data_IF_533769732609
#
_entry.id   IF_533769732609
#
_cell.length_a   1.000
_cell.length_b   1.000
_cell.length_c   1.000
_cell.angle_alpha   90.00
_cell.angle_beta   90.00
_cell.angle_gamma   90.00
#
_symmetry.space_group_name_H-M   'P 1'
#
loop_
_entity.id
_entity.type
_entity.pdbx_description
1 polymer ?
#
# COMPACT_ATOMS: atom_id res chain seq x y z
N UNK A 1 10.02 10.31 5.29
CA UNK A 1 9.92 11.50 6.12
C UNK A 1 10.14 13.08 6.06
N UNK A 2 11.47 13.45 5.29
CA UNK A 2 11.69 14.64 5.14
C UNK A 2 10.15 15.17 4.03
N UNK A 3 10.08 14.23 3.17
CA UNK A 3 8.83 14.76 2.16
C UNK A 3 7.76 15.33 2.72
N UNK A 4 7.09 14.23 3.98
CA UNK A 4 5.71 14.83 4.70
C UNK A 4 6.16 15.73 6.38
N UNK A 5 7.53 16.46 6.22
CA UNK A 5 8.34 17.13 7.49
C UNK A 5 8.31 18.69 6.52
N UNK A 6 8.09 18.86 5.06
CA UNK A 6 8.51 20.24 4.12
C UNK A 6 7.05 20.90 4.68
N UNK A 7 6.12 20.62 5.07
CA UNK A 7 5.00 21.33 5.24
C UNK A 7 4.40 22.47 6.55
N UNK A 8 4.93 21.94 7.51
CA UNK A 8 5.57 22.35 8.92
C UNK A 8 6.78 22.11 9.83
N UNK A 9 7.47 22.97 10.66
CA UNK A 9 8.10 22.79 11.25
C UNK A 9 7.87 22.14 12.29
N UNK A 10 6.88 22.21 12.87
CA UNK A 10 6.97 21.10 13.92
C UNK A 10 5.70 19.66 13.99
N UNK A 11 5.72 18.68 12.99
CA UNK A 11 5.20 17.90 12.92
C UNK A 11 5.58 16.97 14.01
N UNK A 12 4.53 16.29 15.23
CA UNK A 12 5.25 15.55 16.34
C UNK A 12 5.38 13.79 15.50
N UNK A 13 6.09 13.39 15.48
CA UNK A 13 6.44 11.96 14.80
C UNK A 13 5.21 10.91 15.53
N UNK A 14 4.51 11.12 16.68
CA UNK A 14 3.46 10.48 17.15
C UNK A 14 2.15 9.97 16.33
N UNK A 15 1.74 11.37 15.75
CA UNK A 15 0.87 11.59 15.24
C UNK A 15 0.36 11.81 13.88
N UNK A 16 1.54 11.28 13.15
CA UNK A 16 1.61 11.98 11.67
C UNK A 16 0.23 11.42 11.18
N UNK A 17 -0.28 10.44 11.07
CA UNK A 17 -1.84 10.16 10.43
C UNK A 17 -2.58 11.13 11.06
N UNK A 18 -3.00 11.38 11.81
CA UNK A 18 -3.58 12.64 12.36
C UNK A 18 -3.68 13.79 12.21
N UNK A 19 -2.35 14.19 12.12
CA UNK A 19 -2.37 15.90 11.50
C UNK A 19 -2.36 16.08 10.11
N UNK A 20 -1.84 14.77 9.31
CA UNK A 20 -2.46 14.89 7.85
C UNK A 20 -4.21 14.88 7.52
N UNK A 21 -4.57 13.91 8.25
CA UNK A 21 -5.98 13.75 7.87
C UNK A 21 -6.42 15.23 8.61
N UNK A 22 -6.46 16.21 9.25
CA UNK A 22 -6.34 17.22 9.88
C UNK A 22 -6.22 18.65 8.63
N UNK A 23 -4.80 18.23 8.14
CA UNK A 23 -4.73 18.96 7.28
C UNK A 23 -5.37 18.97 5.81
N UNK A 24 -5.62 17.74 5.31
CA UNK A 24 -6.43 17.05 4.17
C UNK A 24 -7.69 17.33 4.28
N UNK A 25 -8.38 17.26 5.52
CA UNK A 25 -9.77 17.52 5.94
C UNK A 25 -10.30 18.49 6.54
N UNK A 26 -9.38 19.67 6.29
CA UNK A 26 -9.51 20.95 6.48
C UNK A 26 -10.20 21.94 5.70
N UNK A 27 -10.73 23.26 6.59
CA UNK A 27 -11.28 24.33 5.50
C UNK A 27 -10.52 25.14 4.50
N UNK A 28 -9.37 24.93 4.67
CA UNK A 28 -8.09 25.70 3.35
C UNK A 28 -8.44 25.02 2.73
N UNK A 29 -8.53 24.90 1.52
CA UNK A 29 -8.50 24.07 0.28
C UNK A 29 -6.98 23.97 -0.38
N UNK A 30 -6.08 25.23 -0.36
CA UNK A 30 -4.74 25.03 -1.04
C UNK A 30 -3.57 24.68 -0.03
N UNK A 31 -4.41 24.34 1.66
CA UNK A 31 -3.14 23.37 2.61
C UNK A 31 -4.15 22.19 2.13
N UNK A 32 -4.99 22.33 1.99
CA UNK A 32 -5.52 20.44 1.73
C UNK A 32 -4.70 20.25 0.72
N UNK A 33 -5.08 20.55 -0.60
CA UNK A 33 -4.40 20.01 -1.80
C UNK A 33 -2.49 19.62 -1.53
N UNK A 34 -2.03 20.81 -1.07
CA UNK A 34 -0.27 20.67 -0.92
C UNK A 34 -0.12 19.47 0.11
N UNK A 35 -0.74 19.51 1.16
CA UNK A 35 -0.70 17.87 2.41
C UNK A 35 -1.24 16.68 1.41
N UNK A 36 -2.07 16.41 0.70
CA UNK A 36 -2.69 15.09 0.12
C UNK A 36 -1.62 15.01 -1.26
N UNK A 37 -1.18 15.84 -1.75
CA UNK A 37 0.38 15.64 -2.29
C UNK A 37 1.35 15.17 -1.80
N UNK A 38 1.70 15.59 -0.53
CA UNK A 38 3.26 15.40 0.22
C UNK A 38 3.00 13.99 0.95
N UNK A 39 1.23 13.81 1.08
CA UNK A 39 1.01 11.95 1.59
C UNK A 39 0.94 11.16 0.49
N UNK A 40 0.72 11.26 -0.58
CA UNK A 40 0.62 10.07 -1.59
C UNK A 40 1.76 10.22 -2.60
N UNK A 41 2.96 10.96 -2.14
CA UNK A 41 4.33 11.63 -2.57
C UNK A 41 4.94 10.08 -1.82
N UNK A 42 4.59 10.70 -0.37
CA UNK A 42 5.50 9.94 0.65
C UNK A 42 5.05 8.34 0.43
N UNK A 43 3.50 8.44 0.41
CA UNK A 43 3.19 6.38 0.07
C UNK A 43 3.55 6.15 -1.69
N UNK A 44 3.67 6.67 -2.39
CA UNK A 44 4.58 6.04 -3.54
C UNK A 44 6.09 6.69 -3.26
N UNK A 45 6.71 6.55 -2.97
CA UNK A 45 8.01 6.48 -2.13
C UNK A 45 8.50 5.51 -1.48
N UNK A 46 7.68 4.84 -0.16
CA UNK A 46 7.79 3.47 0.25
C UNK A 46 7.43 2.15 -0.64
N UNK A 47 6.39 2.31 -1.87
CA UNK A 47 5.76 0.91 -2.69
C UNK A 47 6.77 0.51 -3.38
N UNK A 48 8.11 0.48 -3.87
CA UNK A 48 8.84 0.07 -4.39
C UNK A 48 9.68 0.32 -3.85
N UNK A 49 10.61 -1.24 -4.15
CA UNK A 49 12.28 -1.39 -3.78
C UNK A 49 12.91 -0.45 -4.66
N UNK A 50 13.21 -0.46 -5.55
CA UNK A 50 13.94 0.76 -6.56
C UNK A 50 12.83 1.76 -6.83
N UNK A 51 12.88 3.00 -6.61
CA UNK A 51 12.75 4.32 -7.09
C UNK A 51 12.93 3.95 -8.36
N UNK A 52 11.87 4.04 -9.21
CA UNK A 52 11.59 4.57 -10.62
C UNK A 52 12.01 6.29 -10.47
N UNK A 53 12.84 6.68 -11.45
CA UNK A 53 13.11 8.24 -11.44
C UNK A 53 12.02 8.75 -12.69
N UNK A 54 10.79 8.71 -12.43
CA UNK A 54 9.63 9.16 -13.65
C UNK A 54 10.28 10.83 -13.68
N UNK A 55 11.43 11.10 -14.06
CA UNK A 55 11.76 12.02 -14.83
C UNK A 55 10.87 13.55 -15.09
N UNK A 56 10.02 13.21 -15.35
CA UNK A 56 8.90 13.82 -16.03
C UNK A 56 7.58 14.27 -15.30
N UNK A 57 7.33 14.13 -14.11
CA UNK A 57 6.59 14.58 -13.39
C UNK A 57 6.98 16.32 -12.80
N UNK A 58 6.75 17.14 -14.00
CA UNK A 58 6.54 18.09 -13.40
C UNK A 58 5.31 18.71 -12.71
N UNK A 59 5.68 19.83 -11.77
CA UNK A 59 4.57 20.13 -10.71
C UNK A 59 3.45 20.77 -11.02
N UNK A 60 3.65 20.89 -12.75
CA UNK A 60 2.68 21.92 -13.54
C UNK A 60 1.63 20.32 -13.93
N UNK A 61 1.56 19.47 -13.63
CA UNK A 61 0.73 18.55 -14.30
C UNK A 61 -0.40 17.33 -13.35
N UNK A 62 0.36 18.03 -11.95
CA UNK A 62 -0.71 17.37 -10.91
C UNK A 62 -2.19 17.79 -10.78
N UNK A 63 -3.30 16.44 -10.62
CA UNK A 63 -4.11 16.99 -10.35
C UNK A 63 -4.38 16.64 -9.65
N UNK A 64 -5.06 17.76 -8.70
CA UNK A 64 -5.09 18.59 -7.37
C UNK A 64 -6.62 17.63 -6.88
N UNK A 65 -7.33 17.55 -7.50
CA UNK A 65 -8.32 17.17 -7.04
C UNK A 65 -8.37 15.25 -6.92
N UNK A 66 -7.86 15.39 -7.71
CA UNK A 66 -7.52 13.52 -7.88
C UNK A 66 -6.89 13.39 -6.76
N UNK A 67 -5.69 13.94 -6.64
CA UNK A 67 -4.82 13.77 -5.13
C UNK A 67 -5.04 13.83 -4.03
N UNK A 68 -6.17 14.88 -3.45
CA UNK A 68 -7.09 14.90 -2.88
C UNK A 68 -8.14 14.36 -2.17
N UNK A 69 -8.62 13.40 -3.56
CA UNK A 69 -10.11 12.51 -3.49
C UNK A 69 -9.30 11.18 -2.85
N UNK A 70 -8.15 10.98 -3.41
CA UNK A 70 -6.89 9.49 -3.08
C UNK A 70 -6.53 10.08 -1.77
N UNK A 71 -6.11 10.72 -1.11
CA UNK A 71 -5.68 11.08 0.48
C UNK A 71 -6.42 10.91 1.59
N UNK A 72 -8.06 11.66 0.83
CA UNK A 72 -9.07 12.05 1.26
C UNK A 72 -9.39 10.26 1.96
N UNK A 73 -9.76 9.11 1.13
CA UNK A 73 -10.69 7.59 0.96
C UNK A 73 -9.42 7.23 1.93
N UNK A 74 -7.41 7.13 1.00
CA UNK A 74 -6.36 6.77 2.46
C UNK A 74 -6.78 6.97 3.95
N UNK A 75 -6.71 7.93 4.18
CA UNK A 75 -6.52 8.56 5.45
C UNK A 75 -8.08 8.28 6.18
N UNK A 76 -8.94 7.98 5.91
CA UNK A 76 -10.71 8.00 6.21
C UNK A 76 -10.41 6.06 6.50
N UNK A 77 -10.14 5.57 5.63
CA UNK A 77 -9.28 4.17 6.03
C UNK A 77 -8.24 3.92 7.39
N UNK A 78 -7.48 4.80 7.40
CA UNK A 78 -6.59 4.52 8.06
C UNK A 78 -6.95 4.67 9.45
N UNK A 79 -7.11 6.01 9.70
CA UNK A 79 -8.17 6.31 10.78
C UNK A 79 -9.37 5.43 11.47
N UNK A 80 -9.98 4.46 10.81
CA UNK A 80 -10.83 3.75 11.15
C UNK A 80 -10.37 2.13 11.39
N UNK A 81 -9.18 1.91 11.52
CA UNK A 81 -8.47 0.88 10.80
C UNK A 81 -9.14 -0.22 10.15
N UNK A 82 -9.36 0.70 9.02
CA UNK A 82 -9.71 -0.45 7.62
C UNK A 82 -10.89 -0.64 8.08
N UNK A 83 -11.73 -0.56 9.02
CA UNK A 83 -13.31 -0.85 9.13
C UNK A 83 -13.22 -2.69 9.86
N UNK A 84 -12.16 -3.13 10.41
CA UNK A 84 -11.50 -4.58 10.31
C UNK A 84 -11.17 -4.80 11.96
N UNK A 85 -11.40 -5.27 12.31
CA UNK A 85 -10.23 -6.03 13.48
C UNK A 85 -9.18 -7.22 12.67
N UNK A 86 -8.05 -6.74 12.80
CA UNK A 86 -6.98 -7.56 12.29
C UNK A 86 -6.87 -9.11 12.67
N UNK A 87 -7.63 -9.37 13.43
CA UNK A 87 -7.48 -11.11 13.91
C UNK A 87 -8.64 -11.47 13.22
N UNK A 88 -10.10 -10.32 12.38
CA UNK A 88 -11.28 -11.51 11.87
C UNK A 88 -10.88 -12.52 10.90
N UNK A 89 -9.96 -11.58 9.94
CA UNK A 89 -9.43 -12.22 8.70
C UNK A 89 -9.07 -13.68 9.16
N UNK A 90 -7.88 -13.62 10.52
CA UNK A 90 -7.54 -15.12 10.12
C UNK A 90 -8.14 -15.72 11.16
N UNK A 91 -9.38 -15.78 12.10
CA UNK A 91 -10.15 -16.19 12.47
C UNK A 91 -11.07 -17.03 11.46
N UNK A 92 -11.62 -16.21 10.17
CA UNK A 92 -12.56 -16.94 9.52
C UNK A 92 -11.83 -17.19 8.01
N UNK A 93 -10.14 -17.76 8.26
CA UNK A 93 -9.96 -18.60 7.29
C UNK A 93 -10.04 -19.57 6.92
N UNK A 94 -10.69 -20.34 7.48
CA UNK A 94 -11.05 -21.63 7.15
C UNK A 94 -12.01 -21.59 6.15
N UNK A 95 -12.82 -20.69 5.54
CA UNK A 95 -13.65 -20.48 4.25
C UNK A 95 -13.06 -20.60 3.33
N UNK A 96 -11.54 -20.65 3.43
CA UNK A 96 -10.77 -20.61 2.43
C UNK A 96 -10.17 -21.77 2.34
N UNK A 97 -10.07 -22.94 2.47
CA UNK A 97 -9.86 -24.66 2.12
C UNK A 97 -11.07 -25.21 1.25
N UNK A 98 -9.82 -25.48 0.25
CA UNK A 98 -10.41 -25.65 -1.22
C UNK A 98 -10.56 -25.47 -1.85
N UNK A 99 -10.28 -24.02 -1.69
CA UNK A 99 -10.13 -22.85 -3.01
C UNK A 99 -8.83 -22.77 -3.43
N UNK A 100 -8.04 -23.25 -4.47
CA UNK A 100 -6.76 -22.61 -4.49
C UNK A 100 -5.63 -21.01 -4.34
N UNK A 101 -4.94 -21.25 -3.69
CA UNK A 101 -4.75 -19.86 -3.23
C UNK A 101 -3.25 -19.96 -3.87
N UNK A 102 -2.78 -18.85 -4.72
CA UNK A 102 -1.06 -18.30 -4.78
C UNK A 102 -0.93 -17.28 -4.23
N UNK A 103 -0.35 -17.07 -3.19
CA UNK A 103 0.40 -15.57 -2.83
C UNK A 103 1.63 -15.07 -3.28
N UNK A 104 1.74 -13.89 -4.17
CA UNK A 104 2.98 -13.17 -4.10
C UNK A 104 3.46 -12.52 -3.33
N UNK A 105 4.70 -12.19 -2.94
CA UNK A 105 4.93 -11.03 -1.84
C UNK A 105 6.40 -10.56 -2.34
N UNK A 106 6.64 -9.52 -2.49
CA UNK A 106 7.74 -8.67 -2.71
C UNK A 106 8.50 -9.03 -0.91
N UNK A 107 9.69 -9.11 -1.04
CA UNK A 107 10.89 -9.64 0.52
C UNK A 107 11.13 -8.13 0.84
N UNK A 108 10.90 -7.20 0.50
CA UNK A 108 11.33 -6.27 0.94
C UNK A 108 9.91 -4.94 0.93
N UNK A 109 9.00 -5.91 1.01
CA UNK A 109 7.58 -4.27 0.88
C UNK A 109 7.60 -4.44 2.77
N UNK A 110 7.91 -2.79 2.53
CA UNK A 110 7.80 -2.33 4.06
C UNK A 110 6.10 -1.20 3.85
N UNK A 111 5.28 -2.02 3.59
CA UNK A 111 3.86 -1.68 3.78
C UNK A 111 3.05 -2.55 4.31
N UNK A 112 3.18 -3.51 3.81
CA UNK A 112 2.71 -5.28 3.90
C UNK A 112 3.80 -6.23 4.17
N UNK A 113 4.29 -6.17 5.62
CA UNK A 113 5.40 -7.18 5.52
C UNK A 113 5.38 -8.78 5.23
N UNK A 114 6.89 -9.07 4.57
CA UNK A 114 6.37 -10.73 4.55
C UNK A 114 5.93 -11.41 5.59
N UNK A 115 6.33 -11.27 7.02
CA UNK A 115 5.37 -11.69 7.74
C UNK A 115 3.97 -12.43 7.85
N UNK A 116 3.65 -11.57 7.33
CA UNK A 116 2.15 -11.30 7.50
C UNK A 116 1.72 -12.24 6.07
N UNK A 117 2.19 -12.55 4.80
CA UNK A 117 2.17 -13.24 4.28
C UNK A 117 2.94 -14.95 4.18
N UNK A 118 3.35 -14.79 5.16
CA UNK A 118 4.13 -16.21 6.13
C UNK A 118 3.27 -16.72 7.26
N UNK A 119 2.48 -16.17 7.70
CA UNK A 119 1.62 -16.50 8.69
C UNK A 119 0.38 -16.90 8.23
N UNK A 120 0.04 -16.52 6.75
CA UNK A 120 -1.20 -16.62 6.17
C UNK A 120 -0.71 -18.05 5.66
N UNK A 121 0.51 -18.21 4.91
CA UNK A 121 0.46 -19.74 4.48
C UNK A 121 0.55 -20.47 5.40
N UNK A 122 1.28 -20.50 6.48
CA UNK A 122 0.84 -21.66 7.74
C UNK A 122 -0.50 -21.80 8.02
N UNK A 123 -1.50 -20.79 7.52
CA UNK A 123 -2.83 -21.12 8.43
C UNK A 123 -3.48 -21.86 7.21
N UNK A 124 -2.88 -21.72 6.14
CA UNK A 124 -3.60 -22.20 4.90
C UNK A 124 -2.62 -23.86 3.94
N UNK A 125 -2.32 -24.18 4.56
CA UNK A 125 -0.91 -24.93 3.88
C UNK A 125 -0.99 -25.38 2.56
N UNK A 126 -2.26 -26.08 1.85
CA UNK A 126 -2.50 -26.20 0.39
C UNK A 126 -2.20 -24.59 -0.32
N UNK A 127 -2.36 -23.46 0.20
CA UNK A 127 -1.65 -22.61 -1.03
C UNK A 127 -0.32 -22.54 -1.12
N UNK A 128 0.11 -21.91 -1.99
CA UNK A 128 1.95 -21.76 -2.89
C UNK A 128 2.14 -19.98 -2.26
N UNK A 129 3.29 -20.13 -1.60
CA UNK A 129 3.29 -18.23 -1.48
C UNK A 129 4.88 -18.49 -2.32
N UNK A 130 5.21 -17.54 -3.40
CA UNK A 130 5.80 -16.74 -3.37
C UNK A 130 6.46 -15.53 -3.41
N UNK A 131 7.77 -15.82 -2.53
CA UNK A 131 8.70 -14.74 -2.27
C UNK A 131 9.54 -14.07 -3.24
N UNK A 132 9.36 -12.48 -3.43
CA UNK A 132 10.16 -12.01 -4.83
C UNK A 132 11.54 -11.21 -3.63
N UNK A 133 12.76 -11.85 -4.70
CA UNK A 133 13.96 -12.00 -3.56
C UNK A 133 13.74 -9.94 -4.05
N UNK A 134 13.96 -9.56 -4.80
CA UNK A 134 13.92 -8.33 -5.28
C UNK A 134 13.15 -7.28 -5.54
N UNK A 135 11.81 -7.75 -4.94
CA UNK A 135 10.90 -6.16 -4.87
C UNK A 135 10.18 -5.81 -3.74
N UNK A 136 9.47 -4.69 -3.52
CA UNK A 136 8.92 -4.03 -2.54
C UNK A 136 7.42 -4.73 -2.23
N UNK A 137 6.81 -3.64 -2.22
CA UNK A 137 4.78 -3.81 -2.23
C UNK A 137 4.26 -3.63 -3.58
N UNK A 138 4.97 -3.28 -4.52
CA UNK A 138 4.47 -2.81 -5.95
C UNK A 138 4.12 -3.79 -6.60
N UNK A 139 3.32 -4.55 -7.21
CA UNK A 139 2.24 -5.14 -8.26
C UNK A 139 3.27 -5.10 -9.71
N UNK A 140 4.04 -3.66 -9.99
CA UNK A 140 4.27 -3.33 -11.06
C UNK A 140 5.94 -3.55 -11.19
N UNK A 141 6.20 -3.82 -9.83
CA UNK A 141 7.57 -4.49 -9.99
C UNK A 141 7.83 -5.88 -10.83
N UNK A 142 9.24 -5.69 -11.83
CA UNK A 142 8.93 -7.11 -12.80
C UNK A 142 8.95 -8.68 -12.30
N UNK A 143 9.90 -8.67 -11.33
CA UNK A 143 10.04 -9.91 -10.55
C UNK A 143 8.60 -10.51 -9.91
N UNK A 144 7.45 -9.36 -9.00
CA UNK A 144 6.17 -9.09 -8.37
C UNK A 144 4.98 -9.97 -10.22
N UNK A 145 4.99 -9.02 -11.01
CA UNK A 145 4.56 -8.59 -12.18
C UNK A 145 4.29 -10.45 -12.71
N UNK A 146 5.84 -10.59 -13.01
CA UNK A 146 6.16 -12.14 -13.72
C UNK A 146 4.95 -13.15 -13.06
N UNK A 147 5.69 -13.10 -11.65
CA UNK A 147 5.02 -14.02 -10.88
C UNK A 147 3.55 -14.06 -10.60
N UNK A 148 2.78 -13.16 -10.92
CA UNK A 148 1.40 -12.61 -10.56
C UNK A 148 0.85 -13.33 -11.99
N UNK A 149 1.01 -12.91 -12.76
CA UNK A 149 0.74 -13.55 -14.30
C UNK A 149 1.52 -15.36 -14.61
N UNK A 150 2.58 -15.06 -14.01
CA UNK A 150 2.25 -17.29 -13.85
C UNK A 150 1.63 -18.02 -12.96
N UNK A 151 0.93 -16.69 -12.02
CA UNK A 151 0.05 -17.88 -11.17
C UNK A 151 -1.46 -17.49 -12.02
N UNK A 152 -1.83 -16.50 -12.37
CA UNK A 152 -3.22 -16.43 -13.27
C UNK A 152 -3.24 -17.74 -14.40
N UNK A 153 -2.19 -17.59 -14.59
CA UNK A 153 -2.14 -18.63 -16.24
C UNK A 153 -2.14 -19.85 -15.39
N UNK A 154 -1.58 -20.68 -14.51
CA UNK A 154 -2.10 -21.43 -13.80
C UNK A 154 -3.43 -21.95 -13.27
N UNK A 155 -4.15 -20.61 -12.95
CA UNK A 155 -5.37 -21.17 -12.48
C UNK A 155 -6.33 -21.61 -13.86
N UNK A 156 -6.06 -20.58 -15.53
CA UNK A 156 -6.73 -21.23 -16.36
C UNK A 156 -6.84 -22.56 -16.61
N UNK A 157 -5.91 -23.88 -15.85
CA UNK A 157 -5.99 -24.88 -16.18
C UNK A 157 -6.57 -25.62 -15.04
N UNK A 158 -6.92 -24.81 -14.33
CA UNK A 158 -7.90 -25.32 -13.02
C UNK A 158 -9.46 -25.53 -13.07
N UNK A 159 -9.77 -25.04 -14.49
CA UNK A 159 -11.07 -25.08 -14.92
C UNK A 159 -12.07 -25.82 -16.16
#
# INVERSE_FOLDING_TARGET
HELLLSHKDNINNDNLVKEYTDLVFGSNFDIAKQAAVAWNKFEGSILKLIPTTDLNNSDEDINYEFELARAKVQLHYINNFCFIDGNDILKKINVLKGIPIKIVQGRYDMVCPPKTAYELKQQLPHSELTIIADAGHSASEDGTLSALICATEKFKLLS
#
